data_IF_539406153175
#
_entry.id   IF_539406153175
#
_cell.length_a   1.000
_cell.length_b   1.000
_cell.length_c   1.000
_cell.angle_alpha   90.00
_cell.angle_beta   90.00
_cell.angle_gamma   90.00
#
_symmetry.space_group_name_H-M   'P 1'
#
loop_
_entity.id
_entity.type
_entity.pdbx_description
1 polymer ?
#
# COMPACT_ATOMS: atom_id res chain seq x y z
N UNK A 1 -15.40 29.73 -32.22
CA UNK A 1 -15.01 28.50 -31.25
C UNK A 1 -16.25 27.50 -31.63
N UNK A 2 -17.11 27.52 -31.86
CA UNK A 2 -18.05 26.32 -32.91
C UNK A 2 -17.71 25.55 -33.57
N UNK A 3 -17.29 26.79 -34.63
CA UNK A 3 -16.90 25.74 -36.29
C UNK A 3 -15.52 25.00 -35.61
N UNK A 4 -14.47 25.68 -35.12
CA UNK A 4 -13.58 24.69 -34.67
C UNK A 4 -13.82 22.87 -34.33
N UNK A 5 -15.06 23.27 -33.33
CA UNK A 5 -15.39 22.05 -32.73
C UNK A 5 -15.90 21.22 -33.77
N UNK A 6 -16.45 21.66 -34.66
CA UNK A 6 -17.57 21.21 -35.70
C UNK A 6 -16.28 20.18 -36.42
N UNK A 7 -15.37 20.86 -36.79
CA UNK A 7 -13.61 20.54 -37.81
C UNK A 7 -13.72 19.28 -36.84
N UNK A 8 -13.08 19.66 -35.80
CA UNK A 8 -12.69 18.44 -35.07
C UNK A 8 -13.28 17.40 -34.90
N UNK A 9 -14.37 17.84 -34.68
CA UNK A 9 -15.25 16.03 -34.72
C UNK A 9 -15.87 15.27 -35.68
N UNK A 10 -15.86 16.36 -37.18
CA UNK A 10 -15.72 15.54 -38.43
C UNK A 10 -14.29 15.25 -39.11
N UNK A 11 -13.31 15.59 -38.52
CA UNK A 11 -11.54 14.76 -38.33
C UNK A 11 -11.58 13.33 -37.68
N UNK A 12 -12.33 13.66 -36.51
CA UNK A 12 -12.51 12.04 -35.92
C UNK A 12 -13.78 10.97 -36.41
N UNK A 13 -13.97 11.87 -36.84
CA UNK A 13 -15.31 10.33 -37.87
C UNK A 13 -14.49 9.79 -38.92
N UNK A 14 -13.66 10.30 -39.69
CA UNK A 14 -13.53 9.87 -41.20
C UNK A 14 -12.57 8.05 -40.88
N UNK A 15 -11.58 7.77 -39.43
CA UNK A 15 -11.33 6.74 -40.17
C UNK A 15 -11.96 5.57 -39.28
N UNK A 16 -12.07 4.56 -40.35
CA UNK A 16 -12.55 3.15 -39.78
C UNK A 16 -14.30 3.20 -40.08
N UNK A 17 -14.29 2.94 -41.69
CA UNK A 17 -14.98 2.34 -42.17
C UNK A 17 -14.17 1.76 -43.49
N UNK A 18 -14.92 0.39 -43.69
CA UNK A 18 -14.86 -0.74 -44.58
C UNK A 18 -13.50 -1.04 -45.93
N UNK A 19 -12.93 -2.15 -45.78
CA UNK A 19 -12.75 -3.05 -46.76
C UNK A 19 -13.48 -4.00 -47.09
N UNK A 20 -14.50 -4.43 -47.45
CA UNK A 20 -15.15 -5.75 -47.50
C UNK A 20 -14.19 -6.26 -49.08
N UNK A 21 -13.84 -7.62 -49.07
CA UNK A 21 -13.31 -8.15 -50.18
C UNK A 21 -13.88 -10.22 -49.83
N UNK A 22 -14.51 -10.12 -50.44
CA UNK A 22 -14.99 -11.48 -50.86
C UNK A 22 -14.17 -12.14 -51.64
N UNK A 23 -13.39 -13.34 -51.16
CA UNK A 23 -12.96 -13.98 -51.99
C UNK A 23 -13.04 -15.47 -51.62
N UNK A 24 -14.15 -16.06 -52.32
CA UNK A 24 -14.73 -17.49 -52.98
C UNK A 24 -13.23 -18.73 -52.02
N UNK A 25 -14.55 -19.06 -51.70
CA UNK A 25 -14.32 -20.92 -51.36
C UNK A 25 -13.79 -21.57 -52.02
N UNK A 26 -12.26 -22.28 -51.36
CA UNK A 26 -12.40 -23.91 -51.53
C UNK A 26 -11.66 -24.38 -50.28
N UNK A 27 -11.68 -25.59 -50.43
CA UNK A 27 -10.86 -26.60 -49.20
C UNK A 27 -10.50 -26.80 -47.77
N UNK A 28 -11.66 -26.85 -47.29
CA UNK A 28 -11.23 -27.21 -45.76
C UNK A 28 -10.18 -28.20 -45.87
N UNK A 29 -9.37 -27.32 -44.96
CA UNK A 29 -7.66 -28.50 -44.62
C UNK A 29 -7.91 -29.11 -43.74
N UNK A 30 -7.96 -30.65 -43.23
CA UNK A 30 -7.98 -31.57 -42.03
C UNK A 30 -6.74 -30.93 -41.93
N UNK A 31 -6.66 -31.06 -40.90
CA UNK A 31 -5.04 -31.56 -40.36
C UNK A 31 -5.27 -32.47 -40.18
N UNK A 32 -3.78 -33.25 -40.46
CA UNK A 32 -3.61 -35.17 -40.18
C UNK A 32 -4.47 -35.52 -38.93
N UNK A 33 -5.02 -36.68 -38.66
CA UNK A 33 -5.50 -36.77 -37.68
C UNK A 33 -4.50 -38.05 -36.93
N UNK A 34 -3.83 -37.29 -36.00
CA UNK A 34 -2.67 -38.43 -35.22
C UNK A 34 -2.95 -40.14 -35.52
N UNK A 35 -2.58 -40.64 -35.39
CA UNK A 35 -2.67 -42.64 -35.05
C UNK A 35 -2.86 -42.61 -33.75
N UNK A 36 -4.14 -43.13 -33.38
CA UNK A 36 -4.21 -43.79 -31.87
C UNK A 36 -3.28 -44.55 -31.91
N UNK A 37 -2.97 -43.31 -30.79
CA UNK A 37 -1.64 -43.65 -29.38
C UNK A 37 -2.86 -43.95 -28.39
N UNK A 38 -2.21 -45.35 -28.02
CA UNK A 38 -3.70 -46.34 -27.26
C UNK A 38 -3.45 -45.39 -25.76
N UNK A 39 -4.61 -44.62 -25.46
CA UNK A 39 -4.45 -43.17 -24.75
C UNK A 39 -4.76 -44.35 -23.37
N UNK A 40 -4.10 -44.98 -22.64
CA UNK A 40 -3.38 -44.73 -21.22
C UNK A 40 -3.99 -43.06 -20.64
N UNK A 41 -5.16 -42.79 -20.70
CA UNK A 41 -5.75 -41.73 -19.87
C UNK A 41 -4.90 -41.48 -18.29
N UNK A 42 -3.76 -41.53 -18.27
CA UNK A 42 -3.01 -40.60 -17.30
C UNK A 42 -3.87 -38.98 -16.80
N UNK A 43 -4.26 -39.31 -15.97
CA UNK A 43 -5.07 -38.19 -15.40
C UNK A 43 -3.51 -37.66 -14.31
N UNK A 44 -3.55 -36.02 -15.22
CA UNK A 44 -2.75 -35.46 -14.94
C UNK A 44 -2.31 -35.45 -13.33
N UNK A 45 -3.48 -35.53 -12.65
CA UNK A 45 -3.70 -35.68 -10.86
C UNK A 45 -2.99 -36.95 -10.81
N UNK A 46 -2.85 -37.93 -11.65
CA UNK A 46 -2.16 -39.54 -10.69
C UNK A 46 -0.52 -39.63 -10.66
N UNK A 47 -0.11 -38.44 -11.78
CA UNK A 47 1.11 -38.07 -11.71
C UNK A 47 1.81 -37.41 -10.35
N UNK A 48 1.05 -36.46 -9.67
CA UNK A 48 0.96 -35.68 -8.74
C UNK A 48 0.43 -36.05 -7.20
N UNK A 49 -0.21 -37.80 -7.72
CA UNK A 49 -0.90 -38.40 -6.14
C UNK A 49 0.05 -39.03 -5.19
N UNK A 50 1.24 -38.81 -5.31
CA UNK A 50 2.63 -39.54 -4.39
C UNK A 50 2.44 -40.96 -4.00
N UNK A 51 2.50 -41.95 -3.58
CA UNK A 51 2.57 -43.06 -3.26
C UNK A 51 1.54 -42.87 -2.07
N UNK A 52 0.36 -44.48 -2.22
CA UNK A 52 -0.70 -44.83 -1.45
C UNK A 52 -0.53 -44.97 0.16
N UNK A 53 0.99 -44.91 0.08
CA UNK A 53 1.38 -45.66 1.66
C UNK A 53 1.86 -43.61 2.53
N UNK A 54 1.87 -42.91 1.51
CA UNK A 54 2.55 -41.94 2.49
C UNK A 54 1.03 -40.77 2.60
N UNK A 55 0.86 -40.22 3.99
CA UNK A 55 -0.08 -39.47 3.95
C UNK A 55 0.77 -38.18 4.29
N UNK A 56 0.38 -36.79 3.49
CA UNK A 56 1.22 -35.37 4.24
C UNK A 56 -0.40 -34.69 4.27
N UNK A 57 0.02 -33.70 5.29
CA UNK A 57 -0.81 -32.51 5.54
C UNK A 57 -0.08 -31.25 5.47
N UNK A 58 -0.16 -30.11 4.98
CA UNK A 58 0.66 -29.01 4.96
C UNK A 58 -0.06 -27.73 5.57
N UNK A 59 0.25 -27.21 6.50
CA UNK A 59 -0.14 -26.45 7.12
C UNK A 59 0.44 -24.93 7.46
N UNK A 60 0.34 -23.62 7.19
CA UNK A 60 0.92 -22.24 7.24
C UNK A 60 0.55 -22.06 8.89
N UNK A 61 2.19 -21.74 8.93
CA UNK A 61 2.27 -21.71 10.43
C UNK A 61 3.15 -20.25 10.80
N UNK A 62 3.27 -19.40 10.06
CA UNK A 62 4.22 -18.51 9.77
C UNK A 62 3.32 -17.63 8.85
N UNK A 63 1.87 -16.70 8.76
CA UNK A 63 1.59 -15.64 7.85
C UNK A 63 2.03 -14.29 8.87
N UNK A 64 2.59 -13.12 7.89
CA UNK A 64 1.73 -12.20 8.61
C UNK A 64 0.52 -12.32 7.40
N UNK A 65 -0.68 -12.94 7.75
CA UNK A 65 -1.71 -13.11 7.26
C UNK A 65 -2.28 -11.40 6.62
N UNK A 66 -2.21 -10.84 6.03
CA UNK A 66 -3.19 -9.23 5.95
C UNK A 66 -4.32 -9.77 6.59
N UNK A 67 -4.83 -8.37 6.93
CA UNK A 67 -6.81 -8.66 7.27
C UNK A 67 -7.33 -9.28 6.21
N UNK A 68 -8.06 -10.68 7.26
CA UNK A 68 -8.46 -11.80 6.40
C UNK A 68 -9.97 -10.74 5.63
N UNK A 69 -9.93 -10.11 4.55
CA UNK A 69 -11.07 -9.64 4.08
C UNK A 69 -11.89 -10.98 3.46
N UNK A 70 -11.65 -12.20 3.30
CA UNK A 70 -12.75 -13.33 3.09
C UNK A 70 -12.44 -14.69 4.10
N UNK A 71 -13.71 -15.08 4.02
CA UNK A 71 -13.34 -16.29 5.58
C UNK A 71 -12.89 -17.60 5.26
N UNK A 72 -12.38 -17.50 3.95
CA UNK A 72 -11.82 -18.84 3.02
C UNK A 72 -10.50 -18.98 1.98
N UNK A 73 -9.76 -18.01 1.94
CA UNK A 73 -8.92 -18.14 1.14
C UNK A 73 -7.72 -17.51 1.78
N UNK A 74 -6.77 -18.47 1.86
CA UNK A 74 -5.24 -18.15 2.14
C UNK A 74 -4.64 -17.09 1.75
N UNK A 75 -4.15 -15.59 2.31
CA UNK A 75 -3.91 -14.80 1.69
C UNK A 75 -2.22 -14.28 2.36
N UNK A 76 -1.34 -14.25 1.61
CA UNK A 76 -0.06 -13.48 2.04
C UNK A 76 0.36 -12.09 2.30
N UNK A 77 1.04 -11.84 2.39
CA UNK A 77 1.82 -9.86 2.08
C UNK A 77 2.96 -10.36 1.52
N UNK A 78 2.70 -9.71 0.45
CA UNK A 78 4.10 -9.73 -0.64
C UNK A 78 5.40 -9.14 0.00
N UNK A 79 6.15 -9.34 -0.36
CA UNK A 79 7.40 -9.17 -0.13
C UNK A 79 8.24 -9.58 1.69
N UNK A 80 6.83 -10.37 2.30
CA UNK A 80 7.50 -10.75 3.56
C UNK A 80 7.56 -12.43 4.01
N UNK A 81 8.29 -12.61 4.60
CA UNK A 81 8.77 -13.79 4.52
C UNK A 81 7.57 -14.81 5.22
N UNK A 82 6.79 -15.75 4.44
CA UNK A 82 5.63 -16.68 4.75
C UNK A 82 6.47 -18.25 4.99
N UNK A 83 5.69 -18.76 5.90
CA UNK A 83 6.06 -19.94 5.98
C UNK A 83 5.09 -21.02 6.39
N UNK A 84 5.45 -22.65 5.84
CA UNK A 84 4.68 -23.56 6.42
C UNK A 84 5.22 -24.49 7.09
N UNK A 85 4.63 -25.68 7.20
CA UNK A 85 5.06 -27.21 8.01
C UNK A 85 4.19 -27.73 7.14
N UNK A 86 5.13 -28.68 6.76
CA UNK A 86 4.40 -30.09 5.83
C UNK A 86 4.82 -31.20 6.63
N UNK A 87 3.90 -31.92 7.56
CA UNK A 87 3.97 -33.06 8.11
C UNK A 87 3.22 -34.27 7.30
N UNK A 88 4.67 -35.27 7.23
CA UNK A 88 4.57 -36.56 6.84
C UNK A 88 4.28 -37.52 7.61
N UNK A 89 3.74 -38.59 7.09
CA UNK A 89 3.71 -39.96 7.91
C UNK A 89 3.56 -41.23 7.21
N UNK A 90 4.13 -41.94 7.26
CA UNK A 90 4.64 -43.54 6.33
C UNK A 90 3.76 -44.45 6.86
N UNK A 91 2.51 -44.97 6.36
CA UNK A 91 1.32 -45.52 6.89
C UNK A 91 2.01 -46.82 7.33
N UNK A 92 1.31 -47.44 8.41
CA UNK A 92 2.04 -48.13 9.64
C UNK A 92 1.78 -50.00 8.81
N UNK A 93 1.06 -50.03 7.33
CA UNK A 93 0.79 -51.32 6.62
C UNK A 93 1.96 -50.99 5.38
N UNK A 94 2.82 -49.94 5.54
CA UNK A 94 3.86 -49.89 4.31
C UNK A 94 4.91 -50.81 4.88
N UNK A 95 5.56 -51.70 3.78
CA UNK A 95 7.16 -52.08 3.75
C UNK A 95 8.26 -51.20 3.40
N UNK A 96 7.87 -50.20 2.47
CA UNK A 96 8.93 -49.25 1.75
C UNK A 96 9.06 -47.86 3.15
N UNK A 97 10.28 -48.47 3.20
CA UNK A 97 11.27 -46.67 3.53
C UNK A 97 11.43 -45.66 2.21
N UNK A 98 10.81 -44.72 2.63
CA UNK A 98 11.04 -43.82 1.24
C UNK A 98 12.15 -42.55 1.48
N UNK A 99 12.91 -42.39 1.02
CA UNK A 99 14.08 -40.80 1.11
C UNK A 99 13.62 -40.07 0.30
N UNK A 100 13.78 -38.73 1.78
CA UNK A 100 12.90 -37.62 0.83
C UNK A 100 13.87 -36.72 0.04
N UNK A 101 13.90 -35.94 -1.59
CA UNK A 101 14.80 -35.25 -1.76
C UNK A 101 14.45 -33.72 -2.03
N UNK A 102 13.63 -33.49 -2.41
CA UNK A 102 13.08 -32.70 -2.64
C UNK A 102 11.56 -31.66 -2.54
N UNK A 103 12.02 -30.43 -1.66
CA UNK A 103 10.58 -29.71 -1.39
C UNK A 103 10.71 -28.31 -2.12
N UNK A 104 9.65 -28.06 -3.23
CA UNK A 104 9.85 -27.19 -3.99
C UNK A 104 8.11 -26.44 -3.63
N UNK A 105 8.18 -25.15 -3.68
CA UNK A 105 6.91 -24.06 -4.01
C UNK A 105 7.14 -23.39 -5.13
N UNK A 106 5.95 -23.16 -5.90
CA UNK A 106 6.08 -22.09 -7.24
C UNK A 106 4.60 -21.39 -7.37
N UNK A 107 4.62 -20.38 -8.15
CA UNK A 107 3.59 -19.79 -8.31
C UNK A 107 3.56 -19.97 -9.21
N UNK A 108 2.27 -19.65 -9.72
CA UNK A 108 1.94 -20.13 -11.43
C UNK A 108 0.20 -19.35 -11.75
N UNK A 109 -0.22 -19.51 -12.86
CA UNK A 109 -1.25 -18.47 -13.24
C UNK A 109 -2.09 -19.99 -12.88
N UNK A 110 -3.62 -19.45 -12.52
CA UNK A 110 -4.63 -19.99 -12.56
C UNK A 110 -5.06 -20.84 -14.29
N UNK A 111 -5.02 -22.34 -13.97
CA UNK A 111 -5.21 -22.91 -16.01
C UNK A 111 -3.78 -22.80 -16.46
N UNK A 112 -2.46 -22.14 -16.25
CA UNK A 112 -1.81 -22.45 -17.01
C UNK A 112 -0.50 -22.88 -15.93
N UNK A 113 -0.23 -23.88 -16.13
CA UNK A 113 0.55 -24.40 -15.08
C UNK A 113 2.22 -24.65 -16.07
N UNK A 114 2.18 -24.43 -17.23
CA UNK A 114 3.96 -24.34 -17.62
C UNK A 114 4.52 -23.18 -17.90
N UNK A 115 3.92 -22.48 -17.45
CA UNK A 115 4.90 -21.16 -16.96
C UNK A 115 4.73 -20.35 -15.10
N UNK A 116 6.21 -20.69 -14.83
CA UNK A 116 6.10 -20.37 -13.26
C UNK A 116 6.65 -19.18 -13.26
N UNK A 117 5.51 -18.30 -12.43
CA UNK A 117 5.89 -16.86 -12.23
C UNK A 117 7.17 -16.71 -11.17
N UNK A 118 6.88 -17.09 -10.23
CA UNK A 118 8.14 -17.35 -9.29
C UNK A 118 8.58 -18.90 -8.81
N UNK A 119 9.75 -18.90 -8.98
CA UNK A 119 9.86 -20.46 -8.09
C UNK A 119 10.75 -19.77 -6.97
N UNK A 120 10.23 -20.31 -5.49
CA UNK A 120 10.93 -20.62 -4.87
C UNK A 120 12.02 -21.44 -4.45
N UNK A 121 12.41 -20.94 -3.41
CA UNK A 121 13.83 -21.97 -3.14
C UNK A 121 13.65 -23.63 -2.96
N UNK A 122 14.35 -24.35 -3.89
CA UNK A 122 14.26 -25.57 -3.62
C UNK A 122 14.88 -26.34 -2.12
N UNK A 123 14.31 -26.97 -1.46
CA UNK A 123 14.71 -27.45 -0.25
C UNK A 123 15.09 -29.21 -0.55
N UNK A 124 16.79 -29.06 -0.29
CA UNK A 124 16.79 -30.44 -0.51
C UNK A 124 16.73 -30.94 1.03
N UNK A 125 16.35 -32.59 1.03
CA UNK A 125 16.38 -33.62 2.04
C UNK A 125 16.92 -34.34 2.10
N UNK A 126 17.46 -34.66 2.71
CA UNK A 126 18.33 -36.01 3.05
C UNK A 126 17.71 -36.88 4.21
N UNK A 127 16.51 -37.01 4.01
CA UNK A 127 16.18 -37.81 5.48
C UNK A 127 15.29 -38.70 4.64
N UNK A 128 15.40 -40.25 5.30
CA UNK A 128 14.40 -41.39 4.75
C UNK A 128 13.85 -41.36 6.01
N UNK A 129 12.32 -41.60 5.71
CA UNK A 129 11.02 -41.58 6.53
C UNK A 129 11.29 -43.80 6.61
N UNK A 130 11.27 -44.09 7.52
CA UNK A 130 11.05 -45.47 7.82
C UNK A 130 9.61 -45.70 8.19
N UNK A 131 9.22 -47.10 7.81
CA UNK A 131 7.65 -47.64 7.83
C UNK A 131 7.12 -47.34 9.21
N UNK A 132 5.95 -46.39 9.66
CA UNK A 132 5.82 -46.20 11.26
C UNK A 132 6.72 -44.88 11.68
N UNK A 133 7.35 -44.16 10.92
CA UNK A 133 7.53 -43.00 10.85
C UNK A 133 7.17 -41.80 10.40
N UNK A 134 6.90 -40.96 11.35
CA UNK A 134 6.09 -39.13 11.07
C UNK A 134 8.05 -38.37 10.54
N UNK A 135 7.65 -37.59 9.76
CA UNK A 135 8.35 -36.23 9.73
C UNK A 135 8.20 -35.02 9.61
N UNK A 136 8.56 -33.41 10.20
CA UNK A 136 8.14 -32.81 9.91
C UNK A 136 8.77 -31.62 9.13
N UNK A 137 8.58 -30.99 8.39
CA UNK A 137 9.51 -30.31 6.96
C UNK A 137 9.12 -28.86 6.86
N UNK A 138 9.85 -27.97 7.96
CA UNK A 138 9.23 -26.62 7.76
C UNK A 138 10.12 -26.07 6.50
N UNK A 139 9.59 -25.21 5.75
CA UNK A 139 9.72 -24.52 4.99
C UNK A 139 9.25 -23.04 4.61
N UNK A 140 10.32 -21.79 4.43
CA UNK A 140 10.22 -20.59 4.55
C UNK A 140 10.40 -19.84 3.01
N UNK A 141 9.26 -19.05 2.47
CA UNK A 141 9.85 -18.60 1.22
C UNK A 141 9.40 -17.06 1.40
N UNK A 142 9.58 -15.82 0.03
CA UNK A 142 9.69 -14.73 0.29
C UNK A 142 8.79 -13.98 -1.38
N UNK A 143 7.79 -14.04 -1.27
CA UNK A 143 6.75 -13.39 -2.64
C UNK A 143 7.32 -11.95 -2.81
N UNK A 144 7.38 -12.18 -3.65
CA UNK A 144 8.04 -10.63 -4.90
C UNK A 144 6.94 -9.74 -4.17
N UNK A 145 7.30 -8.71 -3.79
CA UNK A 145 6.60 -7.30 -3.85
C UNK A 145 5.76 -6.71 -4.54
N UNK A 146 5.79 -7.12 -6.38
CA UNK A 146 4.72 -7.24 -7.44
C UNK A 146 3.86 -7.64 -7.40
N UNK A 147 3.63 -8.89 -7.14
CA UNK A 147 2.63 -9.61 -6.62
C UNK A 147 1.38 -8.88 -6.19
N UNK A 148 1.76 -7.85 -4.80
CA UNK A 148 0.43 -7.41 -4.59
C UNK A 148 -0.73 -7.10 -5.09
N UNK A 149 -1.77 -7.46 -4.74
CA UNK A 149 -3.65 -7.27 -5.14
C UNK A 149 -3.99 -8.12 -6.07
N UNK A 150 -2.83 -8.92 -6.98
CA UNK A 150 -3.34 -10.08 -7.47
C UNK A 150 -3.50 -11.60 -6.87
N UNK A 151 -4.13 -12.67 -7.29
CA UNK A 151 -4.34 -14.16 -7.02
C UNK A 151 -3.46 -15.04 -8.08
N UNK A 152 -2.76 -15.72 -7.13
CA UNK A 152 -2.06 -17.21 -7.76
C UNK A 152 -2.29 -17.95 -7.12
N UNK A 153 -1.92 -19.03 -7.95
CA UNK A 153 -1.85 -20.54 -7.66
C UNK A 153 -0.80 -20.81 -6.70
N UNK A 154 -0.34 -21.13 -5.88
CA UNK A 154 0.36 -21.75 -4.98
C UNK A 154 0.51 -23.38 -5.13
N UNK A 155 1.55 -23.84 -6.12
CA UNK A 155 1.90 -25.20 -5.67
C UNK A 155 3.03 -25.45 -5.21
N UNK A 156 3.17 -26.71 -4.04
CA UNK A 156 3.90 -27.17 -3.10
C UNK A 156 3.97 -28.99 -3.56
N UNK A 157 5.17 -28.76 -3.72
CA UNK A 157 5.52 -30.25 -4.12
C UNK A 157 6.54 -31.24 -3.57
N UNK A 158 6.56 -31.95 -3.20
CA UNK A 158 7.41 -32.81 -2.44
C UNK A 158 8.40 -34.33 -3.29
N UNK A 159 9.13 -33.95 -3.85
CA UNK A 159 9.67 -35.07 -4.29
C UNK A 159 10.64 -36.22 -3.67
N UNK A 160 10.45 -37.54 -3.80
CA UNK A 160 11.06 -38.32 -3.17
C UNK A 160 11.11 -39.66 -3.61
N UNK A 161 11.75 -40.72 -2.73
CA UNK A 161 11.41 -42.11 -3.59
C UNK A 161 11.51 -43.34 -3.26
N UNK A 162 10.99 -44.81 -3.23
CA UNK A 162 11.26 -46.09 -2.36
C UNK A 162 12.52 -46.29 -2.76
N UNK A 163 12.47 -47.22 -1.91
CA UNK A 163 13.57 -48.42 -2.10
C UNK A 163 14.08 -48.82 -3.19
N UNK A 164 13.36 -49.04 -4.06
CA UNK A 164 13.53 -49.54 -5.24
C UNK A 164 14.15 -48.43 -6.69
N UNK A 165 14.17 -47.12 -5.84
CA UNK A 165 14.57 -45.92 -6.86
C UNK A 165 13.32 -45.60 -7.68
N UNK A 166 12.01 -45.90 -7.40
CA UNK A 166 10.61 -45.42 -7.89
C UNK A 166 10.85 -43.80 -7.08
N UNK A 167 10.74 -42.96 -8.21
CA UNK A 167 10.66 -41.54 -7.85
C UNK A 167 9.05 -41.28 -7.74
N UNK A 168 8.62 -40.51 -7.07
CA UNK A 168 7.25 -40.27 -6.52
C UNK A 168 7.06 -38.35 -6.45
N UNK A 169 6.25 -37.61 -7.11
CA UNK A 169 6.03 -35.92 -6.82
C UNK A 169 4.44 -36.73 -6.41
N UNK A 170 4.55 -35.39 -4.98
CA UNK A 170 3.14 -35.81 -4.65
C UNK A 170 3.00 -33.79 -4.53
N UNK A 171 1.50 -33.38 -4.92
CA UNK A 171 1.17 -32.24 -4.67
C UNK A 171 0.65 -32.29 -3.30
N UNK A 172 1.20 -31.63 -2.16
CA UNK A 172 1.01 -31.24 -1.06
C UNK A 172 -0.04 -30.10 -0.71
N UNK A 173 -0.14 -28.67 -1.88
CA UNK A 173 -0.96 -27.58 -1.63
C UNK A 173 -0.74 -27.83 -3.44
N UNK A 174 -1.76 -27.04 -3.97
CA UNK A 174 -2.45 -26.63 -5.20
C UNK A 174 -3.97 -25.83 -5.34
N UNK A 175 -3.52 -24.78 -4.26
CA UNK A 175 -4.89 -23.17 -4.32
C UNK A 175 -4.30 -22.24 -4.78
N UNK A 176 -5.05 -21.90 -5.10
CA UNK A 176 -5.18 -19.87 -5.67
C UNK A 176 -5.42 -19.18 -4.34
N UNK A 177 -4.14 -18.50 -4.04
CA UNK A 177 -4.14 -17.58 -2.85
C UNK A 177 -3.88 -15.91 -3.36
N UNK A 178 -4.34 -15.29 -2.03
CA UNK A 178 -3.96 -13.96 -2.76
C UNK A 178 -3.03 -13.42 -1.78
N UNK A 179 -2.43 -12.46 -2.62
CA UNK A 179 -0.93 -11.61 -2.37
C UNK A 179 -1.62 -10.41 -2.25
N UNK A 180 -1.62 -9.70 -0.32
CA UNK A 180 -1.79 -8.71 -0.27
C UNK A 180 -0.87 -7.70 0.22
N UNK A 181 -0.97 -6.20 0.28
CA UNK A 181 -0.23 -5.18 0.41
C UNK A 181 0.42 -5.32 1.78
N UNK A 182 1.91 -5.04 2.24
CA UNK A 182 2.43 -4.75 3.32
C UNK A 182 2.14 -3.30 4.00
N UNK A 183 0.91 -3.06 4.71
CA UNK A 183 0.23 -1.59 5.54
C UNK A 183 1.32 -1.66 6.34
N UNK A 184 2.27 -2.43 6.90
CA UNK A 184 3.15 -1.87 7.82
C UNK A 184 3.98 -0.57 7.82
N UNK A 185 3.65 0.18 5.66
CA UNK A 185 3.87 1.64 6.44
C UNK A 185 3.25 2.58 6.92
N UNK A 186 4.13 3.36 7.63
CA UNK A 186 3.72 4.79 8.34
C UNK A 186 2.58 4.97 8.01
N UNK A 187 0.82 5.02 8.30
CA UNK A 187 0.17 5.45 7.49
C UNK A 187 0.09 7.21 7.76
N UNK A 188 0.65 7.80 6.39
CA UNK A 188 0.87 9.13 6.34
C UNK A 188 -0.61 9.48 5.47
N UNK A 189 -1.71 9.10 5.37
CA UNK A 189 -2.95 9.40 5.25
C UNK A 189 -3.62 9.85 6.33
N UNK A 190 -3.36 9.12 7.17
CA UNK A 190 -3.48 9.47 8.83
C UNK A 190 -2.75 10.46 9.70
N UNK A 191 -1.65 10.83 9.62
CA UNK A 191 -0.77 11.64 10.16
C UNK A 191 -1.22 12.77 9.16
N UNK A 192 -1.36 12.67 8.38
CA UNK A 192 -1.41 14.29 6.94
C UNK A 192 -2.85 14.80 7.49
N UNK A 193 -3.59 13.35 7.62
CA UNK A 193 -5.22 14.22 8.05
C UNK A 193 -5.18 14.98 9.67
N UNK A 194 -4.64 14.13 10.31
CA UNK A 194 -4.28 14.74 12.19
C UNK A 194 -3.60 16.04 12.22
N UNK A 195 -2.81 16.39 10.98
CA UNK A 195 -1.69 16.80 11.05
C UNK A 195 -2.95 18.33 10.13
N UNK A 196 -3.31 17.89 9.45
CA UNK A 196 -4.21 18.67 9.39
C UNK A 196 -5.44 19.85 9.47
N UNK A 197 -5.89 18.92 10.69
CA UNK A 197 -6.64 19.01 11.60
C UNK A 197 -6.21 19.76 12.52
N UNK A 198 -5.42 20.14 13.19
CA UNK A 198 -4.61 20.65 13.63
C UNK A 198 -4.41 21.89 13.41
N UNK A 199 -3.87 21.82 11.95
CA UNK A 199 -3.65 23.06 11.38
C UNK A 199 -5.10 24.15 11.29
N UNK A 200 -5.76 23.39 10.67
CA UNK A 200 -6.93 24.20 10.81
C UNK A 200 -7.75 24.66 11.82
N UNK A 201 -7.57 23.82 13.10
CA UNK A 201 -7.74 24.05 14.54
C UNK A 201 -7.17 25.69 14.65
N UNK A 202 -5.94 25.56 14.38
CA UNK A 202 -5.22 26.93 14.81
C UNK A 202 -5.27 27.73 14.20
N UNK A 203 -6.23 27.80 12.93
CA UNK A 203 -6.19 29.07 12.15
C UNK A 203 -8.05 29.19 12.71
N UNK A 204 -8.07 28.74 12.96
CA UNK A 204 -10.20 28.86 13.28
C UNK A 204 -9.66 29.81 14.68
N UNK A 205 -8.91 29.20 15.38
CA UNK A 205 -8.43 29.98 16.82
C UNK A 205 -7.83 31.80 16.65
N UNK A 206 -7.40 31.79 15.47
CA UNK A 206 -6.19 32.90 14.59
C UNK A 206 -7.67 33.99 14.50
N UNK A 207 -8.33 33.57 13.15
CA UNK A 207 -9.48 34.15 13.00
C UNK A 207 -10.63 34.54 14.35
N UNK A 208 -10.79 33.90 14.65
CA UNK A 208 -11.66 34.23 16.06
C UNK A 208 -11.25 34.98 17.04
N UNK A 209 -10.20 34.90 17.38
CA UNK A 209 -9.31 36.07 17.99
C UNK A 209 -9.11 37.58 17.12
N UNK A 210 -9.06 37.39 16.03
CA UNK A 210 -8.78 38.52 15.10
C UNK A 210 -9.73 39.33 14.82
N UNK A 211 -11.14 38.47 15.03
CA UNK A 211 -12.38 39.16 15.06
C UNK A 211 -13.11 39.49 15.93
N UNK A 212 -12.71 39.13 17.07
CA UNK A 212 -13.22 39.23 18.81
C UNK A 212 -12.32 40.28 18.83
N UNK A 213 -10.87 40.93 18.07
CA UNK A 213 -10.03 41.97 18.77
C UNK A 213 -10.69 43.28 17.78
N UNK A 214 -11.22 42.84 16.35
CA UNK A 214 -11.65 43.83 15.54
C UNK A 214 -13.15 44.59 16.18
N UNK A 215 -13.80 43.72 16.91
CA UNK A 215 -14.58 43.73 17.57
C UNK A 215 -14.44 44.91 18.74
N UNK A 216 -13.94 44.16 19.41
CA UNK A 216 -13.29 45.15 20.80
C UNK A 216 -12.50 46.37 20.04
N UNK A 217 -12.03 46.60 19.27
CA UNK A 217 -11.45 48.10 19.50
C UNK A 217 -12.43 49.13 18.87
N UNK A 218 -13.90 49.50 18.41
CA UNK A 218 -14.36 49.61 17.83
C UNK A 218 -15.55 50.41 19.26
N UNK A 219 -13.96 51.33 20.18
CA UNK A 219 -14.91 52.20 21.16
C UNK A 219 -15.72 53.54 20.71
N UNK A 220 -16.04 53.94 20.13
CA UNK A 220 -16.38 55.23 19.62
C UNK A 220 -15.11 56.53 20.72
N UNK A 221 -14.37 56.80 20.07
CA UNK A 221 -13.32 58.13 20.53
C UNK A 221 -14.03 59.37 19.68
N UNK A 222 -14.50 60.26 20.67
CA UNK A 222 -15.22 61.72 20.19
C UNK A 222 -17.05 61.73 20.26
N UNK A 223 -17.19 62.69 20.72
CA UNK A 223 -16.47 64.17 21.48
C UNK A 223 -17.65 64.78 22.30
N UNK A 224 -17.35 65.35 23.58
CA UNK A 224 -17.99 67.16 23.21
C UNK A 224 -19.58 67.14 24.16
N UNK A 225 -19.39 67.43 25.10
CA UNK A 225 -20.02 68.54 26.15
C UNK A 225 -21.58 69.22 25.48
N UNK A 226 -22.46 69.38 25.62
CA UNK A 226 -23.57 70.32 25.67
C UNK A 226 -24.21 70.37 27.29
N UNK A 227 -23.81 71.65 27.53
CA UNK A 227 -24.18 72.54 28.70
C UNK A 227 -26.12 72.08 28.67
N UNK A 228 -26.56 71.93 30.25
CA UNK A 228 -27.76 72.33 30.82
C UNK A 228 -27.01 72.05 32.53
N UNK A 229 -27.44 73.99 32.50
CA UNK A 229 -27.94 74.22 34.00
C UNK A 229 -28.55 74.08 34.47
N UNK A 230 -28.57 73.58 35.52
CA UNK A 230 -30.18 73.68 36.70
C UNK A 230 -29.64 73.14 38.07
N UNK A 231 -30.21 74.39 38.75
CA UNK A 231 -29.53 74.37 40.34
C UNK A 231 -29.86 73.40 41.15
N UNK A 232 -28.84 73.34 42.29
CA UNK A 232 -29.34 73.88 43.44
C UNK A 232 -28.54 73.15 44.17
N UNK A 233 -27.39 74.32 45.24
CA UNK A 233 -27.29 74.03 46.27
C UNK A 233 -25.83 72.93 47.10
N UNK A 234 -25.21 73.25 47.94
CA UNK A 234 -24.61 72.49 48.33
C UNK A 234 -22.83 72.77 48.17
N UNK A 235 -22.37 73.93 49.33
CA UNK A 235 -21.32 74.03 49.68
C UNK A 235 -19.76 72.51 49.55
N UNK A 236 -19.23 72.78 48.98
CA UNK A 236 -18.07 71.86 49.92
C UNK A 236 -16.87 73.20 49.13
N UNK A 237 -15.58 73.28 50.25
CA UNK A 237 -15.07 73.59 50.36
C UNK A 237 -13.43 72.99 49.59
N UNK A 238 -12.59 73.46 48.43
CA UNK A 238 -11.51 73.02 47.94
C UNK A 238 -9.99 73.50 49.02
N UNK A 239 -9.63 73.02 50.09
CA UNK A 239 -8.66 73.56 50.72
C UNK A 239 -7.38 73.27 49.59
N UNK A 240 -6.56 73.98 49.25
CA UNK A 240 -5.16 74.33 48.79
C UNK A 240 -4.29 73.59 49.54
N UNK A 241 -3.78 72.08 49.25
CA UNK A 241 -2.45 71.85 49.71
C UNK A 241 -1.54 71.78 48.65
N UNK A 242 -0.48 72.72 48.53
CA UNK A 242 0.66 72.95 47.65
C UNK A 242 1.72 71.53 47.69
N UNK A 243 2.56 71.10 46.82
CA UNK A 243 3.56 71.11 46.92
C UNK A 243 4.32 70.66 45.97
N UNK A 244 4.79 71.98 45.63
CA UNK A 244 6.56 72.24 44.90
C UNK A 244 7.22 71.40 44.25
N UNK A 245 7.55 72.21 42.82
CA UNK A 245 8.94 71.18 42.31
C UNK A 245 9.70 72.81 42.38
N UNK A 246 10.94 72.26 42.23
CA UNK A 246 11.63 72.03 40.82
C UNK A 246 13.40 71.46 40.88
N UNK A 247 13.64 70.34 39.68
CA UNK A 247 15.36 71.23 39.53
C UNK A 247 15.28 70.18 38.42
N UNK A 248 15.23 70.82 36.81
CA UNK A 248 16.11 70.64 35.54
C UNK A 248 17.04 71.67 34.96
N UNK A 249 18.34 71.77 35.24
CA UNK A 249 18.48 72.82 33.90
C UNK A 249 18.32 72.39 32.79
N UNK A 250 18.30 73.94 32.22
CA UNK A 250 17.76 74.47 30.93
C UNK A 250 18.70 74.11 29.84
N UNK A 251 18.56 74.22 28.38
CA UNK A 251 19.12 74.69 27.46
C UNK A 251 20.48 74.26 26.94
N UNK A 252 20.26 74.16 25.51
CA UNK A 252 21.80 73.57 24.48
C UNK A 252 21.73 73.63 23.33
N UNK A 253 21.38 74.93 22.78
CA UNK A 253 20.61 75.20 21.50
C UNK A 253 21.55 74.86 20.33
N UNK A 254 21.23 74.55 18.82
CA UNK A 254 22.14 74.27 17.81
C UNK A 254 21.95 73.44 16.68
N UNK A 255 21.17 73.99 15.80
CA UNK A 255 20.94 73.24 14.54
C UNK A 255 22.05 73.68 13.33
N UNK A 256 22.27 72.53 12.57
CA UNK A 256 23.24 72.57 10.90
C UNK A 256 23.04 71.14 10.41
N UNK A 257 21.79 71.19 9.52
CA UNK A 257 21.67 70.94 8.42
C UNK A 257 22.82 70.11 7.66
N UNK A 258 21.97 69.59 6.58
CA UNK A 258 22.28 67.76 6.09
C UNK A 258 23.16 67.66 4.81
N UNK A 259 23.36 65.93 4.76
CA UNK A 259 24.45 65.77 3.56
C UNK A 259 23.46 65.90 2.47
N UNK A 260 24.27 65.92 1.29
CA UNK A 260 23.47 66.02 0.17
C UNK A 260 24.65 65.86 -0.95
N UNK A 261 24.61 64.22 -1.49
CA UNK A 261 25.23 64.12 -3.12
C UNK A 261 26.65 64.28 -3.49
N UNK A 262 27.27 63.56 -4.08
CA UNK A 262 27.95 63.25 -4.80
C UNK A 262 29.06 63.61 -5.95
N UNK A 263 29.94 62.94 -5.76
CA UNK A 263 30.77 62.96 -7.46
C UNK A 263 31.91 63.37 -7.91
N UNK A 264 33.31 62.90 -7.98
CA UNK A 264 34.30 63.33 -9.18
C UNK A 264 35.12 64.16 -8.52
N UNK A 265 36.76 63.90 -8.63
CA UNK A 265 37.61 63.27 -9.69
C UNK A 265 38.81 63.26 -9.61
N UNK A 266 39.91 62.56 -9.78
CA UNK A 266 41.02 62.46 -10.42
C UNK A 266 42.00 63.88 -9.54
N UNK A 267 42.43 63.14 -9.04
CA UNK A 267 44.61 63.00 -9.49
C UNK A 267 45.45 62.13 -8.70
#
# INVERSE_FOLDING_TARGET
MLRLVFVVLAFLSIEIFCQEVEISDEELFVPPQPAPIDELHINENDFYAGSPDMSAILSFVDPPLGQLEFPSSISLVAGKPASFIVLLENSRNSSNSYSLQILEAALHYPRYFGYHIQNFTVQRLQNTLEPKQQASLHYTFVPAAELTGQHFDLAVILTYHDQTGKLYSHALFNETIAFLEDAEGMDFELIFLGLMIVGVCVLVLIFIWHWISKKAGRRPHGGKSGLAFNGTDGMRLNEYVTKKSPRQPNSGNGNVNPKMKHRQGKK
#
